data_IF_195832417311
#
_entry.id   IF_195832417311
#
_cell.length_a   1.000
_cell.length_b   1.000
_cell.length_c   1.000
_cell.angle_alpha   90.00
_cell.angle_beta   90.00
_cell.angle_gamma   90.00
#
_symmetry.space_group_name_H-M   'P 1'
#
loop_
_entity.id
_entity.type
_entity.pdbx_description
1 polymer ?
#
# COMPACT_ATOMS: atom_id res chain seq x y z
N UNK A 1 9.36 12.85 -0.54
CA UNK A 1 9.93 14.66 -1.13
C UNK A 1 9.98 14.53 -2.53
N UNK A 2 9.62 15.13 -3.51
CA UNK A 2 10.12 14.96 -4.94
C UNK A 2 11.22 14.59 -5.53
N UNK A 3 12.28 14.99 -4.55
CA UNK A 3 13.94 14.83 -5.47
C UNK A 3 13.95 13.54 -4.85
N UNK A 4 13.61 12.65 -3.98
CA UNK A 4 13.63 11.05 -4.09
C UNK A 4 12.96 10.73 -5.17
N UNK A 5 11.74 11.20 -4.91
CA UNK A 5 10.34 10.15 -6.15
C UNK A 5 11.35 10.30 -7.51
N UNK A 6 11.83 11.63 -8.07
CA UNK A 6 12.80 12.04 -9.32
C UNK A 6 13.96 10.76 -8.88
N UNK A 7 14.59 10.32 -8.26
CA UNK A 7 15.61 9.56 -8.33
C UNK A 7 15.20 8.13 -8.16
N UNK A 8 13.90 7.83 -7.92
CA UNK A 8 13.22 6.24 -8.08
C UNK A 8 13.29 6.24 -9.56
N UNK A 9 12.48 6.94 -10.11
CA UNK A 9 12.38 7.31 -12.09
C UNK A 9 13.49 6.89 -12.54
N UNK A 10 14.76 7.99 -12.43
CA UNK A 10 16.05 7.64 -12.78
C UNK A 10 16.84 6.58 -12.93
N UNK A 11 16.57 5.76 -11.42
CA UNK A 11 16.82 4.66 -11.23
C UNK A 11 16.52 3.27 -12.16
N UNK A 12 15.06 3.19 -12.62
CA UNK A 12 14.41 2.63 -13.24
C UNK A 12 14.63 2.57 -14.85
N UNK A 13 15.82 3.78 -15.28
CA UNK A 13 15.37 3.81 -16.65
C UNK A 13 15.84 3.12 -17.30
N UNK A 14 15.99 2.16 -18.42
CA UNK A 14 15.82 0.79 -19.05
C UNK A 14 15.54 -0.40 -18.52
N UNK A 15 14.72 -0.13 -17.86
CA UNK A 15 14.12 -1.15 -17.36
C UNK A 15 12.65 -1.65 -18.02
N UNK A 16 12.16 -2.30 -18.53
CA UNK A 16 11.27 -3.29 -19.36
C UNK A 16 9.70 -2.56 -18.41
N UNK A 17 9.74 -2.71 -17.81
CA UNK A 17 8.45 -2.51 -16.57
C UNK A 17 9.59 -1.95 -14.93
N UNK A 18 8.55 -1.15 -14.58
CA UNK A 18 9.21 -1.14 -13.24
C UNK A 18 7.82 -0.64 -12.30
N UNK A 19 7.59 -0.91 -10.78
CA UNK A 19 6.58 -1.00 -9.80
C UNK A 19 7.46 0.13 -9.15
N UNK A 20 6.45 1.56 -9.24
CA UNK A 20 7.11 2.56 -8.32
C UNK A 20 6.42 2.51 -7.10
N UNK A 21 7.24 2.10 -6.21
CA UNK A 21 5.62 1.86 -4.62
C UNK A 21 6.16 2.90 -3.77
N UNK A 22 5.32 3.71 -3.04
CA UNK A 22 4.90 5.28 -2.48
C UNK A 22 4.18 4.67 -0.59
N UNK A 23 4.84 4.82 0.02
CA UNK A 23 4.11 4.50 1.17
C UNK A 23 3.99 5.56 2.30
N UNK A 24 3.15 5.51 2.91
CA UNK A 24 3.07 6.66 4.73
C UNK A 24 2.59 5.99 5.56
N UNK A 25 2.82 6.00 7.04
CA UNK A 25 2.15 5.52 7.93
C UNK A 25 1.07 6.15 8.28
N UNK A 26 -0.01 5.26 8.50
CA UNK A 26 -0.99 5.52 9.13
C UNK A 26 -1.78 5.14 10.14
N UNK A 27 -0.72 4.07 11.08
CA UNK A 27 -1.09 3.60 12.24
C UNK A 27 -1.63 4.87 13.51
N UNK A 28 -2.34 4.50 14.69
CA UNK A 28 -2.89 5.36 15.68
C UNK A 28 -1.63 6.08 16.36
N UNK A 29 -0.08 4.76 16.44
CA UNK A 29 0.98 5.25 17.17
C UNK A 29 1.41 6.10 16.30
N UNK A 30 1.77 5.75 15.09
CA UNK A 30 2.01 6.85 14.30
C UNK A 30 2.07 8.30 13.90
N UNK A 31 0.41 8.59 14.16
CA UNK A 31 -0.28 10.00 13.95
C UNK A 31 -0.19 10.68 15.17
N UNK A 32 -0.60 9.94 16.07
CA UNK A 32 -0.53 10.76 17.95
C UNK A 32 0.78 11.13 18.64
N UNK A 33 1.88 9.96 18.12
CA UNK A 33 2.86 10.09 18.79
C UNK A 33 4.19 10.74 18.12
N UNK A 34 4.48 10.17 16.92
CA UNK A 34 5.03 10.66 15.75
C UNK A 34 5.08 11.83 14.88
N UNK A 35 3.90 12.05 14.00
CA UNK A 35 3.57 12.82 13.37
C UNK A 35 2.67 14.23 13.88
N UNK A 36 2.12 14.14 14.68
CA UNK A 36 1.22 14.69 15.53
C UNK A 36 0.44 15.10 14.48
N UNK A 37 -0.25 14.47 13.94
CA UNK A 37 -1.41 14.71 12.82
C UNK A 37 -2.54 14.47 12.77
N UNK A 38 -3.74 14.85 12.35
CA UNK A 38 -4.94 14.42 12.58
C UNK A 38 -4.66 12.93 11.13
N UNK A 39 -6.07 13.02 10.80
CA UNK A 39 -6.41 11.76 10.18
C UNK A 39 -6.33 12.31 8.73
N UNK A 40 -7.28 13.53 8.69
CA UNK A 40 -6.95 14.23 7.28
C UNK A 40 -5.64 14.89 7.04
N UNK A 41 -5.12 15.39 7.94
CA UNK A 41 -3.57 15.70 7.36
C UNK A 41 -2.45 14.19 6.94
N UNK A 42 -2.77 13.26 7.73
CA UNK A 42 -2.16 12.11 7.27
C UNK A 42 -2.60 11.65 5.56
N UNK A 43 -4.50 11.26 5.94
CA UNK A 43 -4.43 11.15 4.25
C UNK A 43 -3.97 11.74 3.09
N UNK A 44 -4.58 13.30 3.66
CA UNK A 44 -3.91 14.83 2.28
C UNK A 44 -2.27 14.04 2.17
N UNK A 45 -1.41 13.66 2.85
CA UNK A 45 0.07 13.19 2.54
C UNK A 45 0.01 11.98 1.88
N UNK A 46 -1.04 10.90 1.79
CA UNK A 46 -1.15 9.82 1.07
C UNK A 46 -1.98 10.12 -0.70
N UNK A 47 -2.78 11.27 -0.61
CA UNK A 47 -3.14 11.59 -1.91
C UNK A 47 -2.11 12.54 -2.78
N UNK A 48 -1.52 13.48 -1.82
CA UNK A 48 -0.18 14.28 -2.36
C UNK A 48 0.60 13.68 -3.16
N UNK A 49 1.45 12.17 -2.51
CA UNK A 49 2.29 11.37 -2.63
C UNK A 49 1.46 11.09 -3.74
N UNK A 50 0.35 10.19 -4.14
CA UNK A 50 0.01 9.59 -5.15
C UNK A 50 -0.72 10.42 -6.87
N UNK A 51 -0.46 11.80 -6.55
CA UNK A 51 -0.56 13.36 -7.55
C UNK A 51 0.71 13.15 -8.26
N UNK A 52 1.85 12.98 -6.91
CA UNK A 52 3.32 13.31 -7.22
C UNK A 52 3.86 12.16 -8.20
N UNK A 53 4.06 11.39 -7.75
CA UNK A 53 3.97 10.04 -8.35
C UNK A 53 3.19 9.87 -9.98
N UNK A 54 2.30 9.80 -9.97
CA UNK A 54 1.53 9.88 -11.56
C UNK A 54 2.15 10.98 -11.91
N UNK A 55 2.08 12.43 -11.49
CA UNK A 55 2.56 13.68 -12.26
C UNK A 55 4.19 13.25 -13.06
N UNK A 56 4.94 12.72 -12.18
CA UNK A 56 6.63 11.94 -12.58
C UNK A 56 6.27 11.01 -13.65
N UNK A 57 5.69 10.29 -13.43
CA UNK A 57 5.37 9.60 -14.25
C UNK A 57 5.11 9.25 -15.85
N UNK A 58 4.50 10.88 -15.91
CA UNK A 58 3.93 11.01 -17.25
C UNK A 58 5.62 11.78 -17.63
N UNK A 59 6.56 11.88 -16.68
CA UNK A 59 7.80 12.90 -17.28
C UNK A 59 9.01 11.80 -18.18
N UNK A 60 8.53 11.12 -17.34
CA UNK A 60 9.99 9.98 -17.38
C UNK A 60 9.04 8.56 -18.80
N UNK A 61 10.23 7.89 -19.55
CA UNK A 61 9.98 7.17 -20.42
C UNK A 61 10.09 5.71 -19.79
N UNK A 62 8.59 4.96 -19.69
CA UNK A 62 9.07 3.61 -19.15
C UNK A 62 7.70 2.94 -18.82
N UNK A 63 7.50 1.60 -18.58
CA UNK A 63 6.44 1.21 -18.35
C UNK A 63 6.28 0.60 -16.83
N UNK A 64 5.54 1.84 -16.10
CA UNK A 64 5.58 2.19 -14.63
C UNK A 64 3.86 1.32 -14.35
N UNK A 65 3.90 0.94 -13.15
CA UNK A 65 3.04 0.56 -12.33
C UNK A 65 3.33 1.17 -11.02
N UNK A 66 1.68 1.23 -10.09
CA UNK A 66 1.78 1.97 -8.39
C UNK A 66 1.69 0.99 -8.06
N UNK A 67 2.19 0.85 -6.71
CA UNK A 67 1.71 0.70 -5.23
C UNK A 67 1.81 1.35 -4.21
N UNK A 68 0.94 1.36 -3.45
CA UNK A 68 0.89 1.87 -2.12
C UNK A 68 0.28 1.32 -1.11
N UNK A 69 1.16 1.67 -0.29
CA UNK A 69 1.12 1.06 1.42
C UNK A 69 0.61 1.59 2.87
N UNK A 70 -0.79 1.52 3.26
CA UNK A 70 -0.63 2.30 4.12
C UNK A 70 0.01 1.68 5.37
N UNK A 71 0.74 2.50 5.68
CA UNK A 71 2.22 1.13 6.54
C UNK A 71 2.05 1.33 7.79
N UNK A 72 2.29 0.38 8.74
CA UNK A 72 1.53 -0.17 9.88
C UNK A 72 0.43 -0.05 9.73
N UNK A 73 -0.25 -0.93 8.89
CA UNK A 73 -1.91 -1.40 8.44
C UNK A 73 -2.24 -2.28 9.40
N UNK A 74 -1.89 -3.49 10.20
CA UNK A 74 -2.35 -3.82 11.59
C UNK A 74 -2.52 -2.67 12.79
N UNK A 75 -2.10 -1.76 12.82
CA UNK A 75 -2.10 -0.62 13.97
C UNK A 75 -2.46 0.64 13.32
N UNK A 76 -3.88 0.38 12.45
CA UNK A 76 -4.41 1.23 11.82
C UNK A 76 -5.74 0.82 11.54
N UNK A 77 -7.13 1.63 11.78
CA UNK A 77 -8.42 1.41 11.91
C UNK A 77 -8.67 0.72 10.83
N UNK A 78 -9.25 -0.62 10.33
CA UNK A 78 -9.90 -0.77 9.17
C UNK A 78 -10.80 0.37 8.16
N UNK A 79 -11.69 0.57 8.59
CA UNK A 79 -12.35 1.64 7.84
C UNK A 79 -10.96 3.47 7.53
N UNK A 80 -10.21 3.45 8.32
CA UNK A 80 -9.81 4.63 7.94
C UNK A 80 -8.58 4.51 6.77
N UNK A 81 -8.16 2.88 7.60
CA UNK A 81 -6.82 2.49 6.18
C UNK A 81 -7.86 2.26 4.08
N UNK A 82 -9.26 2.14 4.43
CA UNK A 82 -9.97 1.65 3.42
C UNK A 82 -10.22 3.65 2.87
N UNK A 83 -10.46 4.11 3.69
CA UNK A 83 -10.67 5.54 3.23
C UNK A 83 -9.58 6.03 2.84
N UNK A 84 -8.32 5.78 3.24
CA UNK A 84 -6.65 6.66 2.91
C UNK A 84 -6.43 5.67 1.51
N UNK A 85 -6.68 4.24 1.31
CA UNK A 85 -6.57 3.83 -0.33
C UNK A 85 -7.52 3.96 -0.68
N UNK A 86 -8.31 4.05 -0.41
CA UNK A 86 -9.77 4.83 -1.80
C UNK A 86 -9.43 5.96 -2.49
N UNK A 87 -8.61 6.81 -1.29
CA UNK A 87 -8.69 8.44 -1.99
C UNK A 87 -6.63 8.16 -2.95
N UNK A 88 -6.63 7.57 -2.74
CA UNK A 88 -5.22 7.37 -3.76
C UNK A 88 -5.50 6.34 -4.92
N UNK A 89 -6.72 5.71 -5.05
CA UNK A 89 -7.11 5.03 -5.77
C UNK A 89 -7.90 6.03 -6.98
N UNK A 90 -8.67 6.76 -6.40
CA UNK A 90 -9.09 8.35 -6.78
C UNK A 90 -8.21 8.81 -7.70
N UNK A 91 -7.10 9.14 -6.98
CA UNK A 91 -6.23 10.15 -8.11
C UNK A 91 -5.17 9.02 -8.83
N UNK A 92 -4.99 7.81 -8.83
CA UNK A 92 -4.12 6.66 -9.49
C UNK A 92 -4.74 6.27 -10.87
N UNK A 93 -6.29 6.05 -10.52
CA UNK A 93 -7.76 6.04 -11.63
C UNK A 93 -7.36 4.13 -12.38
N UNK A 94 -7.53 3.39 -11.20
CA UNK A 94 -6.91 1.55 -11.81
C UNK A 94 -8.08 1.56 -12.95
N UNK A 95 -7.70 0.96 -14.06
CA UNK A 95 -8.40 0.29 -14.68
C UNK A 95 -7.83 -0.52 -15.41
N UNK A 96 -8.28 -1.27 -16.71
CA UNK A 96 -7.80 -2.36 -17.32
C UNK A 96 -6.25 -2.54 -18.07
N UNK A 97 -5.91 -1.10 -18.05
CA UNK A 97 -4.83 -0.62 -18.70
C UNK A 97 -3.55 -0.35 -17.29
N UNK A 98 -4.01 -0.09 -16.78
CA UNK A 98 -3.63 0.36 -15.09
C UNK A 98 -4.02 -0.13 -13.98
N UNK A 99 -3.38 -1.20 -13.97
CA UNK A 99 -3.45 -2.22 -12.56
C UNK A 99 -2.80 -1.59 -11.50
N UNK A 100 -3.10 -0.88 -10.37
CA UNK A 100 -2.75 -0.27 -9.26
C UNK A 100 -2.92 -1.62 -7.97
N UNK A 101 -1.29 -1.57 -7.53
CA UNK A 101 -1.38 -2.64 -6.35
C UNK A 101 -1.83 -1.78 -4.67
N UNK A 102 -2.44 -2.29 -3.78
CA UNK A 102 -2.52 -1.95 -2.66
C UNK A 102 -2.01 -3.04 -2.02
N UNK A 103 -0.83 -2.45 -1.38
CA UNK A 103 -0.02 -3.44 -0.27
C UNK A 103 -0.50 -3.35 1.12
N UNK A 104 -0.58 -4.48 2.15
CA UNK A 104 -1.16 -4.52 3.11
C UNK A 104 -0.70 -4.59 4.12
N UNK A 105 0.82 -4.27 4.41
CA UNK A 105 2.13 -4.37 5.38
C UNK A 105 1.28 -4.68 6.93
N UNK A 106 2.20 -6.09 7.23
CA UNK A 106 1.89 -6.42 8.99
C UNK A 106 3.54 -5.71 9.00
N UNK A 107 3.19 -4.74 9.45
CA UNK A 107 4.74 -4.02 9.79
C UNK A 107 5.12 -4.49 11.52
N UNK A 108 4.16 -4.79 12.50
CA UNK A 108 4.18 -5.48 14.07
C UNK A 108 2.97 -6.50 13.41
N UNK A 109 3.50 -7.80 13.69
CA UNK A 109 2.52 -8.46 14.11
C UNK A 109 1.55 -8.75 15.29
N UNK A 110 0.85 -7.24 15.71
CA UNK A 110 -0.26 -6.87 16.78
C UNK A 110 -1.19 -7.54 16.84
N UNK A 111 -1.63 -9.00 16.36
CA UNK A 111 -2.49 -9.39 16.70
C UNK A 111 -2.45 -11.08 16.17
N UNK A 112 -3.66 -11.99 16.44
CA UNK A 112 -3.42 -13.42 15.38
C UNK A 112 -3.57 -13.34 14.30
N UNK A 113 -2.86 -14.14 13.27
CA UNK A 113 -3.14 -14.41 12.00
C UNK A 113 -4.31 -14.16 11.26
N UNK A 114 -5.41 -14.96 12.02
CA UNK A 114 -7.01 -14.66 11.71
C UNK A 114 -7.48 -13.41 11.91
N UNK A 115 -7.03 -12.20 12.41
CA UNK A 115 -7.66 -11.13 12.85
C UNK A 115 -6.77 -10.04 11.52
N UNK A 116 -5.55 -10.82 11.04
CA UNK A 116 -5.13 -9.94 10.00
C UNK A 116 -6.08 -10.64 8.80
N UNK A 117 -6.04 -12.09 8.55
CA UNK A 117 -7.03 -12.30 7.54
C UNK A 117 -8.83 -11.43 7.26
N UNK A 118 -9.05 -10.97 8.37
CA UNK A 118 -10.41 -10.38 8.83
C UNK A 118 -10.07 -8.83 7.97
N UNK A 119 -9.15 -8.09 8.25
CA UNK A 119 -8.83 -6.92 8.05
C UNK A 119 -8.65 -7.47 6.42
N UNK A 120 -8.05 -8.00 5.82
CA UNK A 120 -7.71 -8.09 4.58
C UNK A 120 -8.90 -8.28 3.34
N UNK A 121 -9.57 -9.46 4.61
CA UNK A 121 -11.00 -9.63 3.83
C UNK A 121 -12.65 -8.53 3.89
N UNK A 122 -12.23 -7.72 4.76
CA UNK A 122 -12.88 -6.43 4.67
C UNK A 122 -11.84 -5.08 3.80
N UNK A 123 -10.84 -5.31 3.88
CA UNK A 123 -10.17 -4.35 2.35
C UNK A 123 -10.43 -4.87 0.72
N UNK A 124 -10.24 -5.86 1.07
CA UNK A 124 -10.93 -7.07 -0.39
C UNK A 124 -11.95 -6.28 -0.69
N UNK A 125 -13.36 -6.48 -0.07
CA UNK A 125 -14.11 -6.73 -0.48
C UNK A 125 -14.89 -4.86 -0.79
N UNK A 126 -14.35 -4.15 -0.32
CA UNK A 126 -14.61 -2.33 0.12
C UNK A 126 -13.86 -1.69 -0.58
N UNK A 127 -12.63 -2.39 -1.30
CA UNK A 127 -11.61 -1.22 -2.05
C UNK A 127 -12.34 -1.09 -3.25
N UNK A 128 -12.63 0.77 -3.77
CA UNK A 128 -12.81 0.72 -5.11
C UNK A 128 -11.64 0.23 -6.81
N UNK A 129 -12.71 -0.12 -7.42
CA UNK A 129 -12.15 -0.34 -8.35
C UNK A 129 -11.22 -1.94 -8.14
N UNK A 130 -12.02 -2.51 -7.37
CA UNK A 130 -11.46 -3.87 -6.92
C UNK A 130 -10.74 -5.08 -8.18
N UNK A 131 -11.86 -5.02 -9.55
CA UNK A 131 -10.95 -5.81 -10.49
C UNK A 131 -9.85 -5.27 -11.46
N UNK A 132 -9.68 -3.67 -11.04
CA UNK A 132 -8.21 -3.21 -11.21
C UNK A 132 -7.17 -3.25 -10.40
N UNK A 133 -7.21 -3.70 -9.24
CA UNK A 133 -6.69 -3.54 -8.16
C UNK A 133 -5.83 -4.59 -7.49
N UNK A 134 -4.71 -4.94 -7.67
CA UNK A 134 -4.01 -6.00 -6.84
C UNK A 134 -3.80 -6.03 -5.52
N UNK A 135 -4.33 -6.63 -4.70
CA UNK A 135 -4.31 -6.66 -3.29
C UNK A 135 -2.88 -7.39 -2.77
N UNK A 136 -1.66 -7.01 -2.50
CA UNK A 136 -0.77 -7.56 -2.19
C UNK A 136 -0.12 -7.83 -0.25
N UNK A 137 -0.17 -8.25 -0.37
CA UNK A 137 0.59 -8.98 1.23
C UNK A 137 2.00 -8.41 1.61
N UNK A 138 2.50 -7.99 2.47
CA UNK A 138 3.72 -7.78 3.41
C UNK A 138 4.42 -8.16 4.88
N UNK A 139 3.65 -9.73 5.31
CA UNK A 139 4.12 -10.39 6.33
C UNK A 139 5.61 -9.90 6.59
N UNK A 140 5.66 -9.60 7.52
CA UNK A 140 6.87 -9.37 8.85
C UNK A 140 6.56 -10.73 9.39
N UNK A 141 7.54 -11.45 10.30
CA UNK A 141 7.87 -12.40 11.19
C UNK A 141 8.49 -12.44 12.63
N UNK A 142 8.13 -11.34 13.16
CA UNK A 142 8.34 -10.79 14.38
C UNK A 142 7.82 -11.94 15.52
N UNK A 143 6.89 -12.24 15.36
CA UNK A 143 6.30 -13.34 16.18
C UNK A 143 6.30 -14.99 15.71
N UNK A 144 6.91 -14.93 14.43
CA UNK A 144 6.89 -16.47 14.20
C UNK A 144 5.38 -16.63 13.32
N UNK A 145 4.96 -16.01 12.98
CA UNK A 145 3.48 -16.37 12.06
C UNK A 145 3.10 -15.97 10.91
N UNK A 146 4.65 -15.04 9.85
CA UNK A 146 4.44 -14.51 8.40
C UNK A 146 3.54 -15.68 8.15
N UNK A 147 4.05 -16.91 7.97
CA UNK A 147 3.56 -17.84 6.84
C UNK A 147 2.03 -17.64 7.35
N UNK A 148 1.54 -17.80 8.46
CA UNK A 148 0.46 -18.28 8.79
C UNK A 148 -0.38 -16.94 8.16
N UNK A 149 -0.26 -15.37 8.32
CA UNK A 149 -0.28 -14.35 7.93
C UNK A 149 -0.74 -14.32 6.72
N UNK A 150 0.21 -14.64 5.72
CA UNK A 150 0.19 -15.25 4.52
C UNK A 150 -0.62 -16.04 3.65
N UNK A 151 -0.90 -16.97 4.35
CA UNK A 151 -1.62 -18.44 3.90
C UNK A 151 -3.16 -17.67 4.22
N UNK A 152 -3.59 -17.41 5.14
CA UNK A 152 -4.70 -16.97 5.72
C UNK A 152 -5.19 -15.28 5.06
N UNK A 153 -4.24 -14.71 4.89
CA UNK A 153 -4.80 -13.50 3.62
C UNK A 153 -5.02 -13.56 2.36
N UNK A 154 -4.23 -14.87 1.92
CA UNK A 154 -4.66 -15.10 0.46
C UNK A 154 -6.22 -15.80 0.33
N UNK A 155 -6.00 -16.02 1.39
CA UNK A 155 -7.98 -17.30 1.33
C UNK A 155 -8.93 -16.49 1.73
N UNK A 156 -8.18 -15.11 2.44
CA UNK A 156 -9.13 -13.97 2.32
C UNK A 156 -9.50 -13.08 1.34
N UNK A 157 -8.68 -13.11 0.31
CA UNK A 157 -9.06 -12.73 -1.09
C UNK A 157 -7.71 -11.97 -1.44
N UNK A 158 -6.68 -12.04 -0.85
CA UNK A 158 -5.51 -11.00 -1.27
C UNK A 158 -4.95 -12.14 -2.67
N UNK A 159 -4.40 -11.21 -3.95
CA UNK A 159 -3.87 -11.63 -4.72
C UNK A 159 -2.40 -11.86 -5.10
N UNK A 160 -1.46 -11.06 -4.14
CA UNK A 160 -0.28 -11.16 -4.19
C UNK A 160 0.03 -11.00 -3.00
N UNK A 161 1.69 -11.79 -2.69
CA UNK A 161 2.41 -11.39 -1.56
C UNK A 161 3.75 -11.05 -1.91
N UNK A 162 4.30 -10.40 -1.07
CA UNK A 162 6.08 -10.22 -1.61
C UNK A 162 6.61 -10.14 0.10
N UNK A 163 7.82 -10.21 -0.13
CA UNK A 163 9.08 -10.43 1.04
C UNK A 163 10.69 -9.90 0.54
N UNK A 164 11.44 -10.40 1.32
CA UNK A 164 12.53 -10.16 1.47
C UNK A 164 13.25 -12.19 1.05
N UNK A 165 14.03 -11.51 0.20
CA UNK A 165 15.20 -12.95 -0.02
C UNK A 165 15.53 -13.39 1.82
N UNK A 166 16.36 -12.35 2.41
CA UNK A 166 17.01 -12.45 3.58
C UNK A 166 16.46 -12.00 4.80
#
# INVERSE_FOLDING_TARGET
>A
REHIIRKTFEACKGAPSAIIHFYNSTSVAQREQVFKKSKEEIKQIAVEGAKLVKKLAAEYEGNFRFEYSPESFTGTEPEYALEVCNAVLDVLEPSENNNVIINLPVTVEMSLPHVYASQVEYMSENLKYREHVTVSLHPHNDRGTGVADTELGLLAGADRVEGTLF
#
